data_IF_018134652733
#
_entry.id   IF_018134652733
#
_cell.length_a   1.000
_cell.length_b   1.000
_cell.length_c   1.000
_cell.angle_alpha   90.00
_cell.angle_beta   90.00
_cell.angle_gamma   90.00
#
_symmetry.space_group_name_H-M   'P 1'
#
loop_
_entity.id
_entity.type
_entity.pdbx_description
1 polymer ?
#
# COMPACT_ATOMS: atom_id res chain seq x y z
N UNK A 1 7.03 9.32 -13.20
CA UNK A 1 6.66 8.86 -14.76
C UNK A 1 7.52 7.26 -14.60
N UNK A 2 6.47 6.57 -14.85
CA UNK A 2 6.84 4.82 -14.83
C UNK A 2 7.29 4.62 -16.41
N UNK A 3 8.23 5.19 -17.23
CA UNK A 3 8.83 5.20 -18.24
C UNK A 3 9.07 3.76 -18.87
N UNK A 4 10.05 3.35 -17.98
CA UNK A 4 10.03 1.67 -18.24
C UNK A 4 9.31 0.76 -17.77
N UNK A 5 8.34 1.07 -18.22
CA UNK A 5 7.35 -0.46 -17.99
C UNK A 5 7.51 -1.43 -18.20
N UNK A 6 7.74 -1.52 -19.76
CA UNK A 6 8.12 -2.88 -20.12
C UNK A 6 9.70 -3.10 -19.65
N UNK A 7 9.96 -2.81 -19.16
CA UNK A 7 11.46 -3.25 -18.47
C UNK A 7 11.15 -3.78 -16.83
N UNK A 8 10.19 -3.90 -16.21
CA UNK A 8 9.84 -4.40 -15.19
C UNK A 8 8.94 -5.67 -14.94
N UNK A 9 9.19 -6.13 -13.88
CA UNK A 9 8.44 -7.70 -14.04
C UNK A 9 7.49 -7.05 -13.37
N UNK A 10 5.91 -7.94 -14.29
CA UNK A 10 4.78 -7.35 -14.27
C UNK A 10 4.06 -7.04 -12.80
N UNK A 11 4.38 -7.96 -11.80
CA UNK A 11 3.50 -8.03 -10.76
C UNK A 11 4.29 -7.09 -10.03
N UNK A 12 5.56 -7.02 -9.91
CA UNK A 12 6.18 -5.90 -9.59
C UNK A 12 5.83 -4.49 -9.82
N UNK A 13 5.46 -4.01 -11.14
CA UNK A 13 5.15 -2.44 -11.78
C UNK A 13 3.94 -2.72 -11.14
N UNK A 14 2.36 -3.64 -10.78
CA UNK A 14 1.19 -2.88 -10.61
C UNK A 14 1.26 -2.50 -9.31
N UNK A 15 2.25 -3.76 -8.26
CA UNK A 15 2.20 -2.73 -6.56
C UNK A 15 2.74 -1.47 -6.94
N UNK A 16 3.73 -0.70 -7.32
CA UNK A 16 3.85 0.45 -7.16
C UNK A 16 2.84 0.95 -7.80
N UNK A 17 2.30 1.12 -9.29
CA UNK A 17 1.46 1.92 -9.96
C UNK A 17 -0.13 1.72 -8.56
N UNK A 18 -0.04 0.67 -8.03
CA UNK A 18 -1.15 0.36 -7.36
C UNK A 18 -1.35 1.11 -6.17
N UNK A 19 -0.14 0.88 -5.58
CA UNK A 19 -0.05 2.22 -4.28
C UNK A 19 -0.23 3.44 -4.76
N UNK A 20 0.94 3.89 -5.64
CA UNK A 20 0.59 5.37 -6.04
C UNK A 20 -0.86 6.05 -6.18
N UNK A 21 -1.29 5.02 -6.85
CA UNK A 21 -3.09 5.22 -7.25
C UNK A 21 -3.74 5.02 -5.71
N UNK A 22 -3.43 4.49 -4.78
CA UNK A 22 -4.16 4.13 -3.79
C UNK A 22 -4.19 5.59 -3.00
N UNK A 23 -2.24 6.02 -2.96
CA UNK A 23 -2.24 7.41 -1.79
C UNK A 23 -3.02 8.55 -2.71
N UNK A 24 -3.03 8.32 -3.84
CA UNK A 24 -3.43 9.87 -4.45
C UNK A 24 -5.17 9.96 -4.32
N UNK A 25 -5.60 8.45 -4.17
CA UNK A 25 -6.91 8.36 -4.34
C UNK A 25 -7.60 9.02 -2.66
N UNK A 26 -6.23 8.30 -2.12
CA UNK A 26 -6.81 8.79 -0.77
C UNK A 26 -6.48 10.17 -0.04
N UNK A 27 -5.61 10.88 -0.60
CA UNK A 27 -5.56 12.07 -0.37
C UNK A 27 -6.91 12.78 -0.74
N UNK A 28 -7.41 12.70 -2.08
CA UNK A 28 -8.42 13.10 -2.65
C UNK A 28 -9.54 13.25 -2.03
N UNK A 29 -10.05 11.96 -1.50
CA UNK A 29 -11.30 11.60 -0.72
C UNK A 29 -11.08 12.20 0.98
N UNK A 30 -9.94 12.51 1.27
CA UNK A 30 -9.63 12.88 2.42
C UNK A 30 -9.39 14.34 2.29
N UNK A 31 -9.26 15.24 1.19
CA UNK A 31 -9.03 16.67 1.17
C UNK A 31 -10.85 17.35 1.06
N UNK A 32 -11.94 16.18 1.05
CA UNK A 32 -13.18 16.54 0.50
C UNK A 32 -13.70 16.77 2.23
N UNK A 33 -14.16 17.75 2.59
CA UNK A 33 -14.69 18.32 3.89
C UNK A 33 -15.88 17.71 4.47
N UNK A 34 -16.67 17.05 3.53
CA UNK A 34 -17.94 16.82 3.42
C UNK A 34 -17.26 15.44 3.44
N UNK A 35 -16.55 14.86 3.54
CA UNK A 35 -16.40 13.57 4.01
C UNK A 35 -15.59 13.41 5.17
N UNK A 36 -14.99 14.18 5.19
CA UNK A 36 -13.64 14.47 6.97
C UNK A 36 -13.46 15.65 6.70
N UNK A 37 -14.72 16.25 7.85
CA UNK A 37 -14.84 17.37 8.32
C UNK A 37 -13.30 18.24 8.91
N UNK A 38 -13.22 19.69 8.60
CA UNK A 38 -11.78 20.00 8.67
C UNK A 38 -11.30 20.16 10.04
N UNK A 39 -12.28 20.09 11.31
CA UNK A 39 -11.94 20.19 12.86
C UNK A 39 -11.34 18.59 13.48
N UNK A 40 -11.58 17.56 12.41
CA UNK A 40 -10.79 16.56 12.97
C UNK A 40 -9.96 16.39 12.13
N UNK A 41 -9.38 16.77 11.67
CA UNK A 41 -8.09 16.89 10.68
C UNK A 41 -6.54 16.10 11.58
N UNK A 42 -6.60 16.66 12.22
CA UNK A 42 -5.24 16.19 13.81
C UNK A 42 -5.59 14.68 14.47
N UNK A 43 -7.50 14.69 14.61
CA UNK A 43 -7.53 13.43 15.27
C UNK A 43 -7.19 11.68 14.26
N UNK A 44 -7.89 12.27 12.90
CA UNK A 44 -8.05 11.01 12.32
C UNK A 44 -7.48 10.83 10.54
N UNK A 45 -7.56 12.40 10.21
CA UNK A 45 -7.38 12.30 8.79
C UNK A 45 -6.17 12.40 8.17
N UNK A 46 -5.26 13.17 8.89
CA UNK A 46 -3.86 13.16 8.84
C UNK A 46 -3.35 11.70 8.96
N UNK A 47 -3.84 10.93 10.26
CA UNK A 47 -3.71 9.32 10.20
C UNK A 47 -3.62 8.46 9.52
N UNK A 48 -4.66 8.56 8.56
CA UNK A 48 -5.21 7.82 7.74
C UNK A 48 -4.07 8.34 6.39
N UNK A 49 -4.15 9.69 6.00
CA UNK A 49 -3.50 9.72 4.81
C UNK A 49 -1.78 9.28 5.16
N UNK A 50 -1.10 9.80 6.24
CA UNK A 50 -0.01 9.43 6.56
C UNK A 50 -0.02 7.65 6.27
N UNK A 51 -0.52 6.93 6.63
CA UNK A 51 -0.88 5.41 6.32
C UNK A 51 -0.61 5.10 4.65
N UNK A 52 -1.61 5.96 4.07
CA UNK A 52 -1.45 5.53 2.71
C UNK A 52 0.14 5.77 2.03
N UNK A 53 0.37 6.96 2.66
CA UNK A 53 1.82 7.13 1.58
C UNK A 53 3.01 6.26 2.73
N UNK A 54 3.01 5.83 3.94
CA UNK A 54 3.72 4.86 4.09
C UNK A 54 3.54 3.59 3.62
N UNK A 55 3.22 3.25 2.83
CA UNK A 55 2.10 2.40 1.94
C UNK A 55 3.70 2.16 0.70
N UNK A 56 3.75 3.11 0.26
CA UNK A 56 4.01 3.69 -1.03
C UNK A 56 5.44 3.66 -0.40
N UNK A 57 6.22 4.22 0.52
CA UNK A 57 7.31 3.98 0.85
C UNK A 57 8.26 2.95 1.11
N UNK A 58 7.33 1.76 2.30
CA UNK A 58 7.73 0.77 2.42
C UNK A 58 7.93 0.17 1.27
N UNK A 59 6.94 -0.27 0.48
CA UNK A 59 6.77 -0.47 -1.20
C UNK A 59 8.22 -0.43 -1.62
N UNK A 60 8.32 0.98 -1.56
CA UNK A 60 9.75 1.61 -2.25
C UNK A 60 10.84 0.95 -1.99
N UNK A 61 10.97 0.85 -0.79
CA UNK A 61 12.12 0.54 0.46
C UNK A 61 12.65 -0.90 -0.18
N UNK A 62 11.60 -1.53 -0.15
CA UNK A 62 11.58 -3.10 -0.43
C UNK A 62 12.11 -3.27 -1.69
N UNK A 63 11.31 -2.69 -2.74
CA UNK A 63 11.91 -2.89 -3.98
C UNK A 63 13.38 -1.93 -4.27
N UNK A 64 14.04 -1.49 -3.61
CA UNK A 64 15.63 -1.40 -3.60
C UNK A 64 16.13 -2.34 -3.18
N UNK A 65 15.47 -3.18 -2.32
CA UNK A 65 16.59 -4.44 -2.04
C UNK A 65 16.64 -5.48 -3.23
N UNK A 66 17.90 -5.81 -3.27
CA UNK A 66 18.13 -7.08 -4.33
C UNK A 66 17.62 -8.12 -3.92
N UNK A 67 16.74 -9.15 -5.25
CA UNK A 67 16.15 -10.63 -4.75
C UNK A 67 17.60 -11.19 -5.56
N UNK A 68 18.21 -11.83 -4.38
CA UNK A 68 19.16 -12.87 -4.43
C UNK A 68 19.28 -14.13 -4.30
N UNK A 69 19.69 -15.03 -4.52
CA UNK A 69 19.35 -16.49 -3.77
C UNK A 69 20.58 -16.50 -2.99
N UNK A 70 22.26 -15.92 -3.01
CA UNK A 70 23.19 -15.74 -2.38
C UNK A 70 23.37 -14.77 -1.59
N UNK A 71 22.09 -13.60 -1.05
CA UNK A 71 22.03 -12.59 -0.53
C UNK A 71 20.75 -12.29 0.26
N UNK A 72 21.07 -13.40 1.22
CA UNK A 72 19.81 -13.87 2.22
C UNK A 72 20.06 -12.83 2.97
N UNK A 73 20.74 -11.66 3.67
CA UNK A 73 20.21 -10.66 4.62
C UNK A 73 19.62 -9.58 3.86
N UNK A 74 19.73 -9.31 1.99
CA UNK A 74 19.21 -8.26 1.42
C UNK A 74 17.56 -8.90 1.01
N UNK A 75 17.58 -10.20 0.92
CA UNK A 75 16.00 -10.88 1.32
C UNK A 75 15.05 -10.24 2.39
N UNK A 76 16.12 -10.81 3.29
CA UNK A 76 15.24 -10.42 4.98
C UNK A 76 14.82 -8.88 4.95
N UNK A 77 15.23 -7.87 4.66
CA UNK A 77 15.39 -6.95 4.07
C UNK A 77 14.38 -5.99 3.47
N UNK A 78 13.79 -6.75 2.34
CA UNK A 78 13.47 -6.46 1.10
C UNK A 78 11.60 -7.34 1.97
N UNK A 79 12.00 -8.49 2.32
CA UNK A 79 10.55 -8.73 3.16
C UNK A 79 10.35 -8.22 4.36
N UNK A 80 10.79 -7.91 5.10
CA UNK A 80 10.69 -7.11 6.40
C UNK A 80 9.87 -5.80 6.14
N UNK A 81 10.53 -5.15 4.89
CA UNK A 81 9.75 -3.79 4.31
C UNK A 81 8.33 -4.40 3.53
N UNK A 82 8.17 -5.19 3.04
CA UNK A 82 6.82 -5.56 2.45
C UNK A 82 6.11 -5.82 3.68
N UNK A 83 6.56 -6.59 4.88
CA UNK A 83 5.75 -6.49 5.91
C UNK A 83 4.76 -5.19 6.40
N UNK A 84 6.12 -4.50 6.81
CA UNK A 84 5.81 -3.06 6.88
C UNK A 84 4.58 -2.36 6.19
N UNK A 85 4.87 -2.74 5.10
CA UNK A 85 3.68 -2.43 3.76
C UNK A 85 2.33 -2.95 4.23
N UNK A 86 2.23 -3.91 4.60
CA UNK A 86 1.12 -4.63 4.45
C UNK A 86 0.61 -4.30 6.25
N UNK A 87 1.52 -4.20 6.82
CA UNK A 87 1.20 -3.51 8.33
C UNK A 87 0.35 -1.79 8.35
N UNK A 88 1.12 -1.38 7.64
CA UNK A 88 0.37 0.36 7.17
C UNK A 88 -1.36 -0.11 6.39
N UNK A 89 -1.20 -0.90 5.71
CA UNK A 89 -2.67 -1.36 4.86
C UNK A 89 -3.47 -2.00 6.26
N UNK A 90 -3.31 -2.93 7.06
CA UNK A 90 -4.20 -3.35 7.75
C UNK A 90 -4.20 -1.56 8.85
N UNK A 91 -3.34 -1.36 9.32
CA UNK A 91 -3.68 0.23 9.67
C UNK A 91 -4.56 1.12 9.03
N UNK A 92 -4.23 1.18 8.20
CA UNK A 92 -5.42 1.91 7.04
C UNK A 92 -6.92 1.59 6.96
N UNK A 93 -6.80 0.17 7.03
CA UNK A 93 -8.56 -0.46 7.06
C UNK A 93 -9.29 0.21 8.27
N UNK A 94 -8.12 -0.22 9.54
CA UNK A 94 -8.92 0.09 10.75
C UNK A 94 -9.26 1.73 11.00
N UNK A 95 -8.64 2.45 10.22
CA UNK A 95 -8.48 3.66 10.20
C UNK A 95 -10.07 4.00 9.57
N UNK A 96 -10.20 3.35 8.00
CA UNK A 96 -11.22 3.35 7.54
C UNK A 96 -12.74 3.62 7.62
N UNK A 97 -12.53 2.03 8.84
CA UNK A 97 -13.54 1.45 9.31
C UNK A 97 -14.29 2.62 10.99
N UNK A 98 -13.25 2.98 11.55
CA UNK A 98 -13.40 4.10 12.05
C UNK A 98 -13.89 5.75 11.73
N UNK A 99 -13.12 6.00 10.55
CA UNK A 99 -13.95 6.92 10.03
C UNK A 99 -15.26 6.66 9.35
N UNK A 100 -15.33 5.77 8.55
CA UNK A 100 -16.85 5.19 8.35
C UNK A 100 -18.13 5.34 9.58
N UNK A 101 -17.64 4.93 10.59
CA UNK A 101 -18.63 5.22 11.47
C UNK A 101 -18.59 6.46 12.17
N UNK A 102 -17.65 7.84 11.97
CA UNK A 102 -17.58 8.42 12.42
C UNK A 102 -18.25 9.54 11.49
N UNK A 103 -18.33 9.53 10.25
CA UNK A 103 -18.36 10.38 9.69
C UNK A 103 -19.37 10.07 8.14
N UNK A 104 -19.96 10.83 7.57
CA UNK A 104 -21.26 10.16 6.89
C UNK A 104 -20.49 9.98 4.95
N UNK A 105 -19.64 9.17 4.95
CA UNK A 105 -19.14 8.93 3.97
C UNK A 105 -19.84 7.93 2.78
N UNK A 106 -20.34 8.45 1.67
CA UNK A 106 -21.37 7.71 0.99
C UNK A 106 -20.83 6.04 1.08
N UNK A 107 -21.40 5.21 1.02
CA UNK A 107 -20.99 3.75 1.08
C UNK A 107 -20.50 3.74 -0.79
N UNK A 108 -20.84 3.87 -1.57
CA UNK A 108 -20.03 3.86 -2.65
C UNK A 108 -18.52 4.39 -2.77
N UNK A 109 -18.47 5.65 -1.98
CA UNK A 109 -17.01 5.80 -1.95
C UNK A 109 -15.85 5.12 -0.92
N UNK A 110 -16.82 4.73 -0.33
CA UNK A 110 -15.99 3.91 1.03
C UNK A 110 -15.69 2.52 0.66
N UNK A 111 -16.91 1.99 -0.61
CA UNK A 111 -16.73 0.44 -1.13
C UNK A 111 -15.31 0.75 -2.22
N UNK A 112 -14.91 1.58 -3.33
CA UNK A 112 -14.47 1.99 -3.97
C UNK A 112 -13.30 2.18 -3.10
N UNK A 113 -12.83 2.70 -1.92
CA UNK A 113 -11.19 2.76 -1.54
C UNK A 113 -11.13 1.70 -1.25
N UNK A 114 -11.79 1.03 -0.13
CA UNK A 114 -11.53 -0.54 -0.20
C UNK A 114 -11.61 -1.33 -0.82
N UNK A 115 -11.82 -1.43 -2.20
CA UNK A 115 -11.67 -1.96 -2.83
C UNK A 115 -9.90 -2.10 -3.32
N UNK A 116 -10.17 -0.49 -3.86
CA UNK A 116 -8.20 -0.49 -3.94
C UNK A 116 -7.02 -1.21 -3.12
N UNK A 117 -7.98 -0.67 -1.95
CA UNK A 117 -6.81 -1.54 -0.22
C UNK A 117 -6.55 -2.57 -0.66
N UNK A 118 -7.59 -3.51 -0.67
CA UNK A 118 -7.56 -4.94 -0.85
C UNK A 118 -7.25 -5.11 -2.01
N UNK A 119 -7.02 -4.60 -3.23
CA UNK A 119 -6.64 -5.09 -4.06
C UNK A 119 -4.83 -5.00 -4.10
N UNK A 120 -4.69 -3.60 -3.04
CA UNK A 120 -2.97 -3.70 -3.24
C UNK A 120 -2.36 -4.89 -2.41
N UNK A 121 -3.39 -4.99 -1.01
CA UNK A 121 -3.07 -6.12 -0.02
C UNK A 121 -2.79 -7.42 -1.39
N UNK A 122 -3.59 -8.14 -1.89
CA UNK A 122 -3.95 -9.26 -2.37
C UNK A 122 -2.33 -9.44 -3.26
N UNK A 123 -2.11 -7.86 -4.32
CA UNK A 123 -0.86 -7.52 -4.80
C UNK A 123 0.36 -7.89 -3.99
N UNK A 124 0.78 -7.65 -3.11
CA UNK A 124 1.82 -7.42 -2.39
C UNK A 124 2.12 -8.90 -1.77
N UNK A 125 0.98 -9.58 -1.04
CA UNK A 125 1.17 -10.38 -0.77
C UNK A 125 1.42 -11.58 -1.62
N UNK A 126 1.02 -11.64 -2.85
CA UNK A 126 1.46 -12.16 -4.06
C UNK A 126 3.02 -11.91 -4.64
N UNK A 127 3.36 -10.91 -4.25
CA UNK A 127 5.07 -10.56 -4.07
C UNK A 127 5.73 -11.26 -3.59
N UNK A 128 5.35 -11.22 -2.51
CA UNK A 128 5.79 -12.00 -0.94
C UNK A 128 5.98 -13.37 -1.22
N UNK A 129 5.27 -13.98 -1.84
CA UNK A 129 4.78 -15.34 -2.09
C UNK A 129 6.01 -15.77 -3.31
N UNK A 130 5.97 -14.79 -4.50
CA UNK A 130 6.83 -14.54 -5.65
C UNK A 130 8.44 -15.20 -5.19
N UNK A 131 8.74 -13.86 -4.54
CA UNK A 131 10.11 -14.02 -3.84
C UNK A 131 10.50 -15.17 -2.95
N UNK A 132 9.56 -15.70 -2.20
CA UNK A 132 9.85 -16.68 -1.20
C UNK A 132 10.05 -17.91 -2.23
N UNK A 133 8.99 -18.09 -3.54
CA UNK A 133 9.38 -19.00 -4.29
C UNK A 133 10.55 -19.31 -4.78
N UNK A 134 11.06 -17.79 -5.65
CA UNK A 134 12.36 -17.66 -6.13
C UNK A 134 13.28 -18.54 -5.35
N UNK A 135 13.45 -17.58 -3.88
CA UNK A 135 14.40 -18.20 -2.77
C UNK A 135 14.61 -19.52 -2.74
N UNK A 136 13.79 -20.25 -2.78
CA UNK A 136 13.41 -21.41 -2.87
C UNK A 136 13.84 -22.56 -3.94
N UNK A 137 14.05 -21.39 -5.03
CA UNK A 137 14.24 -22.87 -6.15
C UNK A 137 16.03 -22.76 -6.01
N UNK A 138 16.21 -23.91 -6.39
CA UNK A 138 17.98 -24.33 -6.80
C UNK A 138 18.01 -23.73 -8.42
N UNK A 139 19.33 -23.03 -8.19
CA UNK A 139 19.85 -22.31 -9.16
C UNK A 139 20.01 -23.67 -10.50
#
# INVERSE_FOLDING_TARGET
>A
MSVVKSKRGKSKFEVLVKANELAAFTIRICSNEKNFPKRYRWVITSKIVNEAIDICRYIRKANKRVLNREMLKEYKKRRKYQNKALGSIDSLLALMDIAYYTFHIKDEKIDNWVDMVVSLQTLLEGWKKSDKNFMKQKG
#
